data_IF_114431335271
#
_entry.id   IF_114431335271
#
_cell.length_a   1.000
_cell.length_b   1.000
_cell.length_c   1.000
_cell.angle_alpha   90.00
_cell.angle_beta   90.00
_cell.angle_gamma   90.00
#
_symmetry.space_group_name_H-M   'P 1'
#
loop_
_entity.id
_entity.type
_entity.pdbx_description
1 polymer ?
#
# COMPACT_ATOMS: atom_id res chain seq x y z
N UNK A 1 -50.09 -62.03 -27.30
CA UNK A 1 -51.67 -62.71 -26.82
C UNK A 1 -51.71 -61.86 -25.60
N UNK A 2 -53.38 -60.95 -25.44
CA UNK A 2 -54.14 -61.03 -24.05
C UNK A 2 -53.76 -60.08 -23.65
N UNK A 3 -54.09 -58.57 -23.38
CA UNK A 3 -55.36 -57.69 -22.88
C UNK A 3 -55.48 -58.13 -22.16
N UNK A 4 -55.65 -56.93 -20.91
CA UNK A 4 -57.18 -56.54 -20.02
C UNK A 4 -56.93 -56.09 -19.17
N UNK A 5 -56.90 -54.43 -19.23
CA UNK A 5 -58.33 -53.98 -18.56
C UNK A 5 -58.88 -53.76 -16.95
N UNK A 6 -59.33 -52.04 -16.92
CA UNK A 6 -60.12 -52.15 -15.55
C UNK A 6 -59.49 -51.51 -14.50
N UNK A 7 -59.43 -50.06 -14.27
CA UNK A 7 -60.38 -49.27 -14.35
C UNK A 7 -60.81 -49.17 -12.90
N UNK A 8 -60.79 -48.56 -11.71
CA UNK A 8 -62.08 -47.60 -11.15
C UNK A 8 -61.61 -47.15 -10.30
N UNK A 9 -61.51 -45.99 -10.05
CA UNK A 9 -62.03 -44.61 -8.49
C UNK A 9 -60.86 -44.72 -7.17
N UNK A 10 -60.43 -42.79 -8.11
CA UNK A 10 -60.80 -41.74 -7.34
C UNK A 10 -60.91 -42.00 -5.84
N UNK A 11 -60.26 -41.94 -5.02
CA UNK A 11 -61.08 -40.54 -3.72
C UNK A 11 -59.61 -39.76 -3.24
N UNK A 12 -59.81 -38.68 -3.30
CA UNK A 12 -58.68 -37.90 -2.87
C UNK A 12 -58.56 -37.46 -1.48
N UNK A 13 -57.13 -37.14 -0.96
CA UNK A 13 -56.74 -36.91 0.42
C UNK A 13 -55.61 -36.12 0.41
N UNK A 14 -55.46 -35.23 -0.10
CA UNK A 14 -55.03 -33.89 -0.17
C UNK A 14 -53.68 -33.94 1.32
N UNK A 15 -52.77 -33.82 1.25
CA UNK A 15 -51.56 -33.59 2.26
C UNK A 15 -49.87 -33.40 1.29
N UNK A 16 -50.42 -32.09 1.10
CA UNK A 16 -48.82 -31.61 1.10
C UNK A 16 -47.66 -31.69 1.94
N UNK A 17 -46.20 -32.20 1.53
CA UNK A 17 -45.49 -32.13 2.23
C UNK A 17 -44.15 -31.87 0.53
N UNK A 18 -43.36 -30.98 0.32
CA UNK A 18 -42.93 -30.22 -0.27
C UNK A 18 -41.60 -31.14 -0.01
N UNK A 19 -40.83 -31.78 -0.62
CA UNK A 19 -39.51 -31.55 -1.08
C UNK A 19 -38.61 -31.20 -2.20
N UNK A 20 -38.00 -30.28 -2.15
CA UNK A 20 -37.54 -29.76 -3.78
C UNK A 20 -36.84 -30.94 -4.36
N UNK A 21 -36.69 -31.05 -5.46
CA UNK A 21 -36.02 -31.92 -6.52
C UNK A 21 -35.02 -31.52 -6.82
N UNK A 22 -33.71 -32.42 -7.03
CA UNK A 22 -32.62 -32.30 -7.21
C UNK A 22 -32.30 -31.56 -8.29
N UNK A 23 -31.87 -30.35 -8.68
CA UNK A 23 -31.46 -30.09 -9.61
C UNK A 23 -29.72 -30.20 -10.48
N UNK A 24 -30.01 -30.94 -11.23
CA UNK A 24 -29.19 -31.26 -12.64
C UNK A 24 -28.09 -29.95 -12.74
N UNK A 25 -26.93 -30.29 -12.44
CA UNK A 25 -25.84 -28.94 -13.01
C UNK A 25 -25.72 -29.56 -14.19
N UNK A 26 -26.46 -28.79 -15.56
CA UNK A 26 -25.81 -28.61 -16.53
C UNK A 26 -24.76 -28.08 -17.07
N UNK A 27 -23.72 -28.78 -17.81
CA UNK A 27 -22.26 -28.40 -18.42
C UNK A 27 -22.54 -27.50 -19.22
N UNK A 28 -21.92 -26.34 -19.43
CA UNK A 28 -22.33 -25.58 -20.08
C UNK A 28 -20.28 -24.90 -20.31
N UNK A 29 -20.00 -24.88 -21.58
CA UNK A 29 -18.67 -24.76 -22.09
C UNK A 29 -18.23 -23.45 -22.67
N UNK A 30 -17.75 -22.15 -22.51
CA UNK A 30 -17.28 -21.45 -23.37
C UNK A 30 -17.21 -20.20 -22.58
N UNK A 31 -16.42 -18.97 -22.78
CA UNK A 31 -16.78 -17.61 -22.97
C UNK A 31 -15.72 -16.91 -21.43
N UNK A 32 -14.66 -17.02 -21.58
CA UNK A 32 -13.94 -16.63 -20.24
C UNK A 32 -14.26 -14.79 -20.10
N UNK A 33 -15.27 -14.69 -19.56
CA UNK A 33 -15.18 -13.11 -19.16
C UNK A 33 -14.79 -12.83 -17.63
N UNK A 34 -13.38 -12.00 -17.74
CA UNK A 34 -13.01 -12.06 -16.14
C UNK A 34 -13.83 -10.73 -15.43
N UNK A 35 -14.92 -11.62 -14.67
CA UNK A 35 -15.42 -10.44 -13.91
C UNK A 35 -15.23 -10.33 -12.22
N UNK A 36 -14.02 -9.80 -12.56
CA UNK A 36 -13.73 -8.88 -11.20
C UNK A 36 -14.18 -9.44 -10.15
N UNK A 37 -14.18 -10.05 -9.18
CA UNK A 37 -15.03 -10.64 -8.18
C UNK A 37 -14.61 -9.39 -6.97
N UNK A 38 -15.50 -8.50 -7.09
CA UNK A 38 -15.66 -7.49 -6.30
C UNK A 38 -16.21 -7.40 -4.88
N UNK A 39 -16.51 -9.02 -4.56
CA UNK A 39 -17.62 -9.40 -3.27
C UNK A 39 -16.91 -9.78 -2.17
N UNK A 40 -15.45 -9.22 -1.81
CA UNK A 40 -15.18 -9.09 -0.30
C UNK A 40 -15.23 -7.43 0.26
N UNK A 41 -16.21 -7.56 1.43
CA UNK A 41 -16.10 -5.96 1.83
C UNK A 41 -14.78 -5.24 2.19
N UNK A 42 -14.29 -4.66 1.07
CA UNK A 42 -13.45 -3.51 1.30
C UNK A 42 -13.05 -2.90 2.61
N UNK A 43 -12.41 -3.77 3.54
CA UNK A 43 -12.21 -3.56 5.09
C UNK A 43 -11.10 -2.22 4.37
N UNK A 44 -11.62 -0.85 4.79
CA UNK A 44 -10.29 0.22 5.00
C UNK A 44 -9.92 0.30 6.33
N UNK A 45 -8.91 1.19 6.55
CA UNK A 45 -8.59 1.93 8.70
C UNK A 45 -8.82 3.36 8.11
N UNK A 46 -9.74 3.74 9.07
CA UNK A 46 -9.93 5.00 9.29
C UNK A 46 -9.78 5.71 10.26
N UNK A 47 -8.94 6.64 10.44
CA UNK A 47 -8.36 7.74 11.63
C UNK A 47 -9.42 8.50 12.54
N UNK A 48 -9.91 7.65 13.37
CA UNK A 48 -10.96 8.29 14.28
C UNK A 48 -10.49 9.99 15.26
N UNK A 49 -11.82 10.86 15.30
CA UNK A 49 -11.79 12.43 15.12
C UNK A 49 -10.26 12.73 16.64
N UNK A 50 -10.07 11.44 17.33
CA UNK A 50 -8.89 10.95 18.21
C UNK A 50 -7.67 10.78 18.03
N UNK A 51 -7.41 10.53 16.91
CA UNK A 51 -6.42 10.04 16.24
C UNK A 51 -6.21 8.55 16.56
N UNK A 52 -7.19 7.85 16.67
CA UNK A 52 -7.39 6.26 16.62
C UNK A 52 -7.76 5.55 15.76
N UNK A 53 -6.91 4.57 15.09
CA UNK A 53 -7.02 3.80 13.88
C UNK A 53 -8.07 3.04 13.98
N UNK A 54 -9.08 2.47 13.41
CA UNK A 54 -10.54 1.83 13.38
C UNK A 54 -10.46 1.18 12.17
N UNK A 55 -10.89 -0.54 12.15
CA UNK A 55 -11.78 -0.85 10.41
C UNK A 55 -12.92 -0.48 10.63
N UNK A 56 -13.31 -0.26 9.37
CA UNK A 56 -14.35 0.11 8.39
C UNK A 56 -15.02 -0.30 7.46
N UNK A 57 -16.08 -0.68 7.62
CA UNK A 57 -16.56 -0.60 6.05
C UNK A 57 -17.38 0.08 5.11
N UNK A 58 -17.62 0.06 3.85
CA UNK A 58 -17.64 0.89 2.82
C UNK A 58 -19.12 -0.06 2.27
N UNK A 59 -20.03 1.60 1.79
CA UNK A 59 -21.22 1.24 0.80
C UNK A 59 -20.74 1.26 -0.72
N UNK A 60 -21.07 0.02 -1.89
CA UNK A 60 -20.61 -0.09 -2.51
C UNK A 60 -21.35 0.43 -4.00
N UNK A 61 -22.57 1.40 -3.50
CA UNK A 61 -23.31 1.32 -4.80
C UNK A 61 -22.81 2.74 -5.34
N UNK A 62 -22.64 3.88 -4.53
CA UNK A 62 -21.96 5.05 -5.09
C UNK A 62 -20.86 5.16 -6.48
N UNK A 63 -20.12 3.85 -5.75
CA UNK A 63 -18.92 3.49 -6.69
C UNK A 63 -19.23 3.04 -7.94
N UNK A 64 -20.09 2.41 -8.50
CA UNK A 64 -20.70 1.56 -9.45
C UNK A 64 -21.38 2.63 -10.15
N UNK A 65 -21.87 3.71 -10.35
CA UNK A 65 -22.23 4.79 -10.77
C UNK A 65 -21.21 5.83 -11.22
N UNK A 66 -20.02 6.22 -10.47
CA UNK A 66 -18.63 6.56 -11.15
C UNK A 66 -18.23 6.00 -11.79
N UNK A 67 -17.98 4.78 -11.79
CA UNK A 67 -16.83 3.39 -12.71
C UNK A 67 -18.05 3.61 -13.65
N UNK A 68 -19.71 3.68 -13.73
CA UNK A 68 -20.43 3.95 -14.86
C UNK A 68 -19.91 4.89 -15.94
N UNK A 69 -20.06 5.61 -14.91
CA UNK A 69 -19.95 7.09 -15.79
C UNK A 69 -18.33 7.40 -16.05
N UNK A 70 -17.57 7.53 -15.68
CA UNK A 70 -16.23 7.27 -15.91
C UNK A 70 -16.08 6.57 -17.35
N UNK A 71 -16.45 5.27 -17.14
CA UNK A 71 -16.40 4.40 -18.58
C UNK A 71 -16.82 5.16 -19.63
N UNK A 72 -18.17 5.42 -19.50
CA UNK A 72 -18.58 6.56 -20.47
C UNK A 72 -18.06 7.67 -21.04
N UNK A 73 -16.82 8.15 -20.27
CA UNK A 73 -15.85 9.63 -20.57
C UNK A 73 -14.75 8.78 -21.50
N UNK A 74 -14.68 7.33 -21.62
CA UNK A 74 -13.75 6.91 -22.34
C UNK A 74 -13.11 7.14 -23.27
N UNK A 75 -13.58 8.44 -24.35
CA UNK A 75 -13.32 8.56 -25.76
C UNK A 75 -12.21 9.33 -25.25
N UNK A 76 -12.26 10.01 -24.29
CA UNK A 76 -11.10 11.19 -23.59
C UNK A 76 -9.34 10.77 -23.70
N UNK A 77 -8.39 11.38 -24.43
CA UNK A 77 -7.10 10.58 -24.39
C UNK A 77 -6.61 10.25 -22.82
N UNK A 78 -6.46 11.19 -22.03
CA UNK A 78 -6.75 10.68 -21.07
C UNK A 78 -7.63 9.14 -20.14
N UNK A 79 -8.29 8.68 -20.78
CA UNK A 79 -8.77 7.79 -20.45
C UNK A 79 -8.51 5.81 -20.72
N UNK A 80 -7.28 6.81 -22.22
CA UNK A 80 -6.94 5.44 -22.71
C UNK A 80 -5.91 4.63 -21.95
N UNK A 81 -5.21 3.47 -22.27
CA UNK A 81 -4.33 2.60 -21.70
C UNK A 81 -3.37 3.14 -22.18
N UNK A 82 -2.26 3.99 -21.82
CA UNK A 82 -0.87 3.98 -21.85
C UNK A 82 0.24 3.05 -21.34
N UNK A 83 0.99 2.56 -21.48
CA UNK A 83 2.02 1.96 -21.55
C UNK A 83 3.28 3.14 -20.63
N UNK A 84 3.61 4.14 -21.26
CA UNK A 84 4.28 5.17 -20.57
C UNK A 84 3.58 6.51 -20.64
N UNK A 85 2.92 6.80 -20.01
CA UNK A 85 2.61 7.80 -19.58
C UNK A 85 3.35 8.86 -19.14
N UNK A 86 3.74 10.28 -19.25
CA UNK A 86 5.03 11.46 -19.00
C UNK A 86 4.28 12.06 -18.22
N UNK A 87 4.50 12.94 -17.15
CA UNK A 87 3.90 13.60 -16.22
C UNK A 87 5.30 14.71 -16.26
N UNK A 88 5.09 15.60 -16.63
CA UNK A 88 5.99 17.27 -16.13
C UNK A 88 5.41 17.97 -15.16
N UNK A 89 6.28 17.87 -13.64
CA UNK A 89 6.14 18.23 -12.61
C UNK A 89 5.83 19.22 -12.07
N UNK A 90 6.93 20.09 -13.15
CA UNK A 90 6.56 21.75 -13.23
C UNK A 90 5.94 22.29 -14.57
N UNK A 91 5.25 21.62 -15.21
CA UNK A 91 4.18 22.25 -16.17
C UNK A 91 2.78 21.86 -14.89
N UNK A 92 2.55 20.39 -14.57
CA UNK A 92 1.76 20.75 -13.86
C UNK A 92 1.76 21.35 -12.95
N UNK A 93 2.80 21.64 -11.81
CA UNK A 93 2.83 22.83 -10.79
C UNK A 93 2.04 24.57 -11.52
N UNK A 94 2.92 25.02 -12.81
CA UNK A 94 2.16 25.95 -13.67
C UNK A 94 0.54 25.90 -13.80
N UNK A 95 -0.21 24.78 -14.05
CA UNK A 95 -1.18 24.37 -14.36
C UNK A 95 -2.30 24.36 -13.32
N UNK A 96 -1.74 24.22 -11.96
CA UNK A 96 -1.93 23.96 -10.75
C UNK A 96 -2.31 25.36 -10.11
N UNK A 97 -1.01 26.42 -10.44
CA UNK A 97 -1.02 27.61 -9.92
C UNK A 97 -1.95 28.65 -10.49
N UNK A 98 -2.39 28.03 -11.82
CA UNK A 98 -3.59 29.05 -12.75
C UNK A 98 -4.70 28.39 -12.06
N UNK A 99 -5.18 27.28 -11.56
CA UNK A 99 -6.19 26.89 -10.75
C UNK A 99 -6.60 27.64 -9.40
N UNK A 100 -5.71 27.45 -8.38
CA UNK A 100 -5.40 28.38 -7.42
C UNK A 100 -5.46 29.86 -7.31
N UNK A 101 -5.44 30.31 -8.07
CA UNK A 101 -4.95 31.73 -8.92
C UNK A 101 -7.02 32.03 -8.82
N UNK A 102 -7.37 31.55 -9.78
CA UNK A 102 -8.42 31.27 -10.00
C UNK A 102 -9.77 30.94 -9.06
N UNK A 103 -8.91 30.56 -7.42
CA UNK A 103 -10.03 29.99 -6.57
C UNK A 103 -10.52 28.79 -6.69
N UNK A 104 -9.69 27.92 -7.64
CA UNK A 104 -10.60 26.67 -8.42
C UNK A 104 -9.52 25.49 -7.12
N UNK A 105 -10.44 24.36 -7.37
CA UNK A 105 -9.40 23.01 -6.97
C UNK A 105 -8.87 22.35 -7.63
N UNK A 106 -7.79 21.87 -7.56
CA UNK A 106 -7.02 20.64 -8.59
C UNK A 106 -8.12 19.55 -9.28
N UNK A 107 -8.37 19.93 -10.49
CA UNK A 107 -9.39 18.87 -11.05
C UNK A 107 -8.74 17.00 -10.71
N UNK A 108 -9.44 16.22 -10.87
CA UNK A 108 -9.27 15.05 -10.85
C UNK A 108 -8.19 14.41 -11.80
N UNK A 109 -7.88 14.80 -12.81
CA UNK A 109 -6.81 14.95 -13.57
C UNK A 109 -5.47 14.66 -13.22
N UNK A 110 -5.01 15.94 -12.28
CA UNK A 110 -4.15 16.61 -11.44
C UNK A 110 -4.21 15.40 -10.58
N UNK A 111 -5.27 15.54 -9.55
CA UNK A 111 -5.56 14.71 -8.34
C UNK A 111 -4.61 13.37 -8.70
N UNK A 112 -4.90 12.43 -9.67
CA UNK A 112 -4.23 10.88 -10.25
C UNK A 112 -3.75 11.39 -10.85
N UNK A 113 -2.37 12.33 -11.04
CA UNK A 113 -1.42 12.27 -11.79
C UNK A 113 -1.31 12.00 -13.36
N UNK A 114 -2.48 12.57 -13.84
CA UNK A 114 -3.02 11.56 -15.07
C UNK A 114 -3.63 9.96 -15.36
N UNK A 115 -3.55 9.50 -14.29
CA UNK A 115 -4.22 8.35 -14.60
C UNK A 115 -2.80 7.75 -14.28
N UNK A 116 -1.48 7.74 -13.48
CA UNK A 116 -0.27 7.11 -13.88
C UNK A 116 -0.58 6.11 -13.27
N UNK A 117 -0.42 4.65 -12.89
CA UNK A 117 -0.75 3.55 -12.03
C UNK A 117 0.73 3.28 -11.28
N UNK A 118 1.72 3.74 -12.08
CA UNK A 118 3.13 3.81 -10.95
C UNK A 118 4.02 4.39 -11.99
N UNK A 119 4.95 4.98 -11.11
CA UNK A 119 5.89 5.67 -11.53
C UNK A 119 7.48 4.72 -11.79
N UNK A 120 7.32 5.02 -12.91
CA UNK A 120 8.52 3.79 -13.05
C UNK A 120 10.10 4.58 -13.56
N UNK A 121 9.87 5.90 -13.76
CA UNK A 121 10.85 6.79 -15.06
C UNK A 121 11.11 7.64 -14.10
N UNK A 122 11.98 8.57 -14.31
CA UNK A 122 12.03 9.98 -13.77
C UNK A 122 13.17 10.50 -15.08
N UNK A 123 12.78 11.39 -15.47
CA UNK A 123 13.48 12.23 -16.66
C UNK A 123 13.60 13.61 -16.47
N UNK A 124 15.10 13.80 -16.94
CA UNK A 124 14.94 15.61 -17.14
C UNK A 124 15.13 15.76 -18.26
N UNK A 125 14.55 16.76 -18.84
CA UNK A 125 14.64 17.47 -20.43
C UNK A 125 15.62 18.84 -20.83
N UNK A 126 16.72 18.75 -20.49
CA UNK A 126 17.44 20.06 -20.65
C UNK A 126 17.17 21.20 -21.50
N UNK A 127 16.33 20.84 -22.91
CA UNK A 127 16.27 21.48 -23.51
C UNK A 127 14.61 22.50 -23.66
N UNK A 128 14.11 21.70 -22.05
CA UNK A 128 12.76 22.09 -22.09
C UNK A 128 12.63 22.29 -20.63
N UNK A 129 13.56 22.02 -20.06
CA UNK A 129 13.39 22.46 -18.27
C UNK A 129 12.91 21.69 -17.45
N UNK A 130 12.35 20.84 -18.22
CA UNK A 130 11.10 19.73 -17.88
C UNK A 130 11.63 18.58 -16.73
N UNK A 131 11.38 18.29 -15.60
CA UNK A 131 11.15 17.05 -14.56
C UNK A 131 9.72 16.49 -14.87
N UNK A 132 10.17 15.82 -15.47
CA UNK A 132 9.17 14.17 -15.79
C UNK A 132 9.24 13.17 -15.10
N UNK A 133 8.03 12.91 -14.35
CA UNK A 133 7.65 11.32 -13.89
C UNK A 133 6.86 10.82 -14.99
N UNK A 134 7.47 8.97 -14.89
CA UNK A 134 6.54 8.12 -15.95
C UNK A 134 6.38 7.23 -15.74
N UNK A 135 5.47 6.23 -16.56
CA UNK A 135 5.07 4.67 -16.30
C UNK A 135 3.64 4.67 -16.91
N UNK A 136 3.46 3.19 -16.48
CA UNK A 136 1.75 2.88 -17.02
C UNK A 136 0.70 4.16 -16.35
N UNK A 137 0.10 4.05 -17.38
CA UNK A 137 -1.36 4.59 -17.11
C UNK A 137 -2.58 4.49 -17.31
N UNK A 138 -4.00 4.79 -16.85
CA UNK A 138 -5.03 4.01 -17.69
C UNK A 138 -6.29 5.09 -17.25
N UNK A 139 -7.38 4.79 -17.55
CA UNK A 139 -8.56 5.89 -16.85
C UNK A 139 -9.18 5.41 -15.83
N UNK A 140 -9.03 6.29 -15.04
CA UNK A 140 -9.69 6.30 -13.43
C UNK A 140 -10.28 6.79 -13.01
N UNK A 141 -10.85 6.02 -11.84
CA UNK A 141 -12.24 6.41 -11.59
C UNK A 141 -12.32 6.68 -9.84
N UNK A 142 -12.91 7.08 -8.75
CA UNK A 142 -12.99 7.11 -7.56
C UNK A 142 -14.20 5.70 -6.96
N UNK A 143 -13.47 4.78 -6.53
CA UNK A 143 -13.59 3.79 -5.75
C UNK A 143 -14.66 4.29 -4.49
N UNK A 144 -15.64 3.34 -3.52
CA UNK A 144 -16.24 3.43 -2.35
C UNK A 144 -15.76 4.10 -1.45
N UNK A 145 -14.15 4.19 -1.26
CA UNK A 145 -13.53 4.74 -0.21
C UNK A 145 -12.93 6.21 -0.85
N UNK A 146 -13.33 6.42 -1.47
CA UNK A 146 -13.20 8.02 -2.68
C UNK A 146 -11.39 7.67 -2.97
N UNK A 147 -10.83 6.74 -3.25
CA UNK A 147 -9.89 6.11 -3.78
C UNK A 147 -9.82 6.30 -5.27
N UNK A 148 -8.67 6.84 -5.86
CA UNK A 148 -8.56 6.79 -7.43
C UNK A 148 -7.61 5.45 -7.84
N UNK A 149 -8.63 4.47 -8.79
CA UNK A 149 -8.08 3.41 -9.18
C UNK A 149 -8.27 3.32 -10.98
N UNK A 150 -7.68 2.68 -11.43
CA UNK A 150 -7.59 2.37 -12.72
C UNK A 150 -8.88 1.47 -13.25
N UNK A 151 -9.42 1.62 -14.03
CA UNK A 151 -10.70 1.33 -14.09
C UNK A 151 -10.87 -0.22 -14.70
N UNK A 152 -9.04 -0.77 -15.39
CA UNK A 152 -8.87 -1.66 -16.24
C UNK A 152 -8.03 -2.78 -15.47
N UNK A 153 -7.26 -2.00 -14.26
CA UNK A 153 -6.34 -2.88 -13.82
C UNK A 153 -6.46 -2.94 -12.20
N UNK A 154 -7.78 -2.05 -11.84
CA UNK A 154 -8.16 -1.91 -10.22
C UNK A 154 -7.04 -1.48 -9.62
N UNK A 155 -5.49 -1.13 -10.00
CA UNK A 155 -4.25 -0.49 -9.26
C UNK A 155 -4.82 0.98 -8.76
N UNK A 156 -4.42 1.22 -7.40
CA UNK A 156 -4.12 2.54 -7.06
C UNK A 156 -3.75 3.72 -8.25
N UNK A 157 -4.08 4.84 -8.74
CA UNK A 157 -3.16 5.81 -8.87
C UNK A 157 -2.01 6.24 -8.23
N UNK A 158 -1.19 7.23 -8.81
CA UNK A 158 -0.03 7.86 -8.12
C UNK A 158 -1.24 9.35 -7.82
N UNK A 159 -1.04 9.30 -6.86
CA UNK A 159 -1.93 10.56 -6.03
C UNK A 159 -0.69 12.25 -5.72
N UNK A 160 -0.99 12.90 -6.41
CA UNK A 160 -0.17 14.16 -6.33
C UNK A 160 -0.11 14.91 -4.65
N UNK A 161 -0.60 14.56 -4.22
CA UNK A 161 -0.64 14.73 -2.58
C UNK A 161 0.68 13.84 -2.17
N UNK A 162 0.35 12.90 -2.82
CA UNK A 162 2.05 11.52 -2.29
C UNK A 162 3.30 12.05 -2.88
N UNK A 163 3.08 12.55 -4.26
CA UNK A 163 4.10 12.68 -4.78
C UNK A 163 4.75 14.20 -4.21
N UNK A 164 3.93 15.08 -3.74
CA UNK A 164 4.39 16.36 -3.15
C UNK A 164 4.54 16.36 -1.86
N UNK A 165 4.04 15.16 -0.51
CA UNK A 165 4.73 15.22 0.13
C UNK A 165 5.86 13.91 0.00
N UNK A 166 6.62 13.64 -0.78
CA UNK A 166 8.06 13.29 -0.97
C UNK A 166 8.66 14.16 -1.35
N UNK A 167 8.28 15.28 -2.60
CA UNK A 167 9.38 16.23 -3.28
C UNK A 167 9.62 16.80 -1.95
N UNK A 168 8.87 17.55 -0.98
CA UNK A 168 8.78 18.18 -0.40
C UNK A 168 9.77 17.84 1.22
N UNK A 169 9.89 16.51 1.30
CA UNK A 169 11.04 15.18 2.16
C UNK A 169 12.05 15.41 1.30
N UNK A 170 12.35 15.98 -0.04
CA UNK A 170 13.75 16.12 -0.78
C UNK A 170 13.39 17.26 -1.53
N UNK A 171 13.32 18.01 -0.85
CA UNK A 171 13.02 19.35 -1.34
C UNK A 171 13.81 20.34 -2.25
N UNK A 172 13.85 21.35 -2.65
CA UNK A 172 15.58 21.89 -3.31
C UNK A 172 15.88 22.76 -2.17
N UNK A 173 17.17 22.82 -2.12
CA UNK A 173 18.09 23.27 -0.86
C UNK A 173 17.93 23.10 0.45
N UNK A 174 16.91 22.19 0.39
CA UNK A 174 17.07 21.27 1.68
C UNK A 174 17.63 20.48 2.01
N UNK A 175 18.10 20.62 3.59
CA UNK A 175 18.91 19.00 4.11
C UNK A 175 18.03 17.44 3.37
N UNK A 176 18.86 16.85 2.95
CA UNK A 176 18.20 15.36 2.48
C UNK A 176 17.28 14.55 3.57
N UNK A 177 15.82 14.24 3.54
CA UNK A 177 15.44 13.24 4.42
C UNK A 177 16.27 12.09 4.77
N UNK A 178 17.47 11.91 5.42
CA UNK A 178 18.03 10.83 5.34
C UNK A 178 17.08 8.83 6.02
N UNK A 179 15.50 9.58 6.75
CA UNK A 179 14.82 8.43 6.91
C UNK A 179 13.31 8.58 6.95
N UNK A 180 12.82 8.28 5.84
CA UNK A 180 10.89 8.40 6.16
C UNK A 180 10.51 6.71 6.96
N UNK A 181 10.01 7.24 7.96
CA UNK A 181 9.33 6.02 9.11
C UNK A 181 8.27 6.36 9.85
N UNK A 182 7.86 4.88 10.06
CA UNK A 182 6.35 4.78 11.33
C UNK A 182 6.82 3.98 11.33
N UNK A 183 6.62 3.66 13.14
CA UNK A 183 6.37 2.85 13.99
C UNK A 183 5.05 2.77 14.94
N UNK A 184 4.92 1.82 15.15
CA UNK A 184 3.70 1.77 16.52
C UNK A 184 4.55 0.53 17.45
N UNK A 185 4.43 1.33 18.73
CA UNK A 185 5.22 0.82 19.45
C UNK A 185 4.62 0.81 21.23
N UNK A 186 4.25 -0.03 21.95
CA UNK A 186 3.56 -0.16 22.95
C UNK A 186 4.41 1.06 24.24
N UNK A 187 3.12 1.58 24.76
CA UNK A 187 3.30 2.51 25.99
C UNK A 187 4.69 1.93 26.94
N UNK A 188 5.63 2.71 27.65
CA UNK A 188 6.13 2.37 28.59
C UNK A 188 5.48 1.93 29.87
N UNK A 189 4.40 2.54 30.28
CA UNK A 189 3.48 1.63 31.04
C UNK A 189 2.68 0.43 30.44
N UNK A 190 2.22 0.98 29.48
CA UNK A 190 1.65 -0.51 29.07
C UNK A 190 2.79 -1.63 29.04
N UNK A 191 4.24 -1.66 28.60
CA UNK A 191 4.65 -2.60 28.93
C UNK A 191 5.07 -3.25 30.34
N UNK A 192 5.38 -2.34 31.10
CA UNK A 192 4.84 -2.17 32.70
C UNK A 192 3.94 -3.28 33.29
N UNK A 193 2.77 -2.83 32.91
CA UNK A 193 1.15 -3.27 32.98
C UNK A 193 1.13 -4.89 32.71
N UNK A 194 1.41 -5.47 31.35
CA UNK A 194 1.64 -6.42 30.48
C UNK A 194 2.49 -7.18 31.42
N UNK A 195 3.49 -7.16 31.47
CA UNK A 195 4.91 -7.64 32.07
C UNK A 195 4.55 -7.80 34.16
N UNK A 196 3.46 -7.03 34.62
CA UNK A 196 2.80 -7.48 35.82
C UNK A 196 1.85 -8.18 35.59
N UNK A 197 1.06 -8.38 34.76
CA UNK A 197 0.06 -9.02 34.38
C UNK A 197 0.49 -10.66 33.72
N UNK A 198 1.20 -10.91 32.98
CA UNK A 198 2.17 -11.93 32.72
C UNK A 198 2.73 -12.78 33.35
N UNK A 199 3.39 -11.84 34.67
CA UNK A 199 3.58 -12.43 36.16
C UNK A 199 2.87 -13.01 37.08
N UNK A 200 1.75 -12.37 37.19
CA UNK A 200 -0.02 -13.08 38.27
C UNK A 200 0.04 -14.29 37.17
N UNK A 201 -0.05 -14.49 36.35
CA UNK A 201 -1.04 -15.72 35.60
C UNK A 201 0.05 -16.64 35.55
N UNK A 202 1.17 -16.39 35.56
CA UNK A 202 2.07 -17.26 35.13
C UNK A 202 2.07 -19.17 35.76
N UNK A 203 2.19 -19.88 35.48
CA UNK A 203 1.41 -21.22 35.54
C UNK A 203 0.33 -21.26 36.34
N UNK A 204 -0.96 -20.86 36.00
CA UNK A 204 -1.90 -20.72 36.50
C UNK A 204 -2.96 -20.89 35.38
N UNK A 205 -2.06 -21.33 34.46
CA UNK A 205 -2.83 -20.96 33.01
C UNK A 205 -3.31 -22.26 32.08
N UNK A 206 -4.57 -22.22 31.60
CA UNK A 206 -4.83 -23.18 30.71
C UNK A 206 -5.45 -23.11 29.71
N UNK A 207 -5.35 -23.68 28.24
CA UNK A 207 -6.07 -23.72 27.00
C UNK A 207 -7.21 -22.86 26.98
N UNK A 208 -7.93 -23.41 27.58
CA UNK A 208 -9.06 -22.82 28.09
C UNK A 208 -9.19 -21.39 28.68
N UNK A 209 -8.24 -20.89 28.83
CA UNK A 209 -8.12 -19.21 29.43
C UNK A 209 -7.84 -18.20 28.09
N UNK A 210 -7.70 -19.18 26.95
CA UNK A 210 -7.01 -18.13 25.59
C UNK A 210 -7.33 -16.91 25.60
N UNK A 211 -8.75 -16.77 25.49
CA UNK A 211 -9.99 -15.59 25.42
C UNK A 211 -9.29 -14.70 25.99
N UNK A 212 -9.30 -15.20 28.02
CA UNK A 212 -9.49 -14.08 28.57
C UNK A 212 -7.89 -13.99 28.74
N UNK A 213 -7.08 -14.52 28.91
CA UNK A 213 -5.41 -13.47 28.45
C UNK A 213 -5.42 -12.86 27.20
N UNK A 214 -6.19 -12.73 26.28
CA UNK A 214 -5.95 -11.98 25.34
C UNK A 214 -6.01 -10.77 25.55
N UNK A 215 -7.73 -10.63 26.00
CA UNK A 215 -8.17 -9.88 26.78
C UNK A 215 -7.45 -8.92 27.36
N UNK A 216 -7.34 -9.90 28.84
CA UNK A 216 -5.97 -9.07 29.76
C UNK A 216 -4.78 -8.54 29.12
N UNK A 217 -4.06 -9.51 28.33
CA UNK A 217 -2.94 -8.50 27.29
C UNK A 217 -3.31 -7.20 26.72
N UNK A 218 -4.21 -7.09 25.87
CA UNK A 218 -4.81 -6.10 25.17
C UNK A 218 -4.95 -5.06 26.41
N UNK A 219 -5.79 -5.25 27.13
CA UNK A 219 -6.33 -4.40 28.26
C UNK A 219 -4.68 -3.48 28.80
N UNK A 220 -4.21 -4.63 29.21
CA UNK A 220 -3.22 -3.95 30.13
C UNK A 220 -2.42 -3.48 29.27
N UNK A 221 -1.86 -4.02 28.02
CA UNK A 221 -0.69 -3.04 27.15
C UNK A 221 -1.77 -1.84 26.75
N UNK A 222 -3.18 -1.77 26.61
CA UNK A 222 -3.76 -0.59 26.13
C UNK A 222 -3.46 0.13 24.64
N UNK A 223 -3.54 1.48 24.35
CA UNK A 223 -3.22 2.14 23.12
C UNK A 223 -1.55 1.99 23.26
N UNK A 224 -0.99 1.74 22.28
CA UNK A 224 0.38 1.83 21.39
C UNK A 224 0.10 3.21 20.82
N UNK A 225 1.68 3.70 20.89
CA UNK A 225 2.28 5.41 20.07
C UNK A 225 2.29 5.01 18.91
N UNK A 226 1.79 5.76 17.51
CA UNK A 226 2.28 5.95 16.54
C UNK A 226 3.42 6.72 16.55
N UNK A 227 4.30 6.54 16.10
CA UNK A 227 5.56 7.42 16.06
C UNK A 227 6.12 7.80 14.44
N UNK A 228 6.14 9.02 13.75
CA UNK A 228 6.66 9.36 12.21
C UNK A 228 8.15 9.72 12.18
N UNK A 229 8.37 9.67 11.28
CA UNK A 229 10.02 10.64 10.99
C UNK A 229 9.66 10.71 9.48
N UNK A 230 10.38 11.96 9.23
CA UNK A 230 10.80 12.45 7.39
C UNK A 230 9.52 12.78 6.79
N UNK A 231 8.27 12.66 7.24
CA UNK A 231 7.02 12.92 6.88
C UNK A 231 6.31 13.46 7.39
N UNK A 232 5.13 15.17 7.23
CA UNK A 232 4.13 14.97 8.39
C UNK A 232 3.55 13.96 8.69
N UNK A 233 2.76 13.95 9.84
CA UNK A 233 1.87 12.81 10.26
C UNK A 233 0.18 13.04 9.78
N UNK A 234 0.06 13.87 9.46
CA UNK A 234 -1.04 14.68 8.37
C UNK A 234 -1.38 14.59 7.45
N UNK A 235 -0.68 13.89 6.88
CA UNK A 235 -0.69 13.42 5.14
C UNK A 235 -1.44 11.82 4.95
N UNK A 236 -2.04 11.63 3.53
CA UNK A 236 -2.04 10.48 3.21
C UNK A 236 -1.19 9.39 3.08
N UNK A 237 0.01 10.07 2.89
CA UNK A 237 1.23 9.17 3.04
C UNK A 237 1.80 8.66 4.03
N UNK A 238 1.35 9.47 5.21
CA UNK A 238 1.99 9.03 6.81
C UNK A 238 0.43 7.91 7.24
N UNK A 239 -0.48 8.34 6.58
CA UNK A 239 -2.10 7.36 6.71
C UNK A 239 -1.34 5.84 5.84
N UNK A 240 -0.85 5.73 4.71
CA UNK A 240 -0.19 4.92 4.56
C UNK A 240 0.51 4.04 4.88
N UNK A 241 1.72 4.59 5.37
CA UNK A 241 2.15 3.64 6.53
C UNK A 241 1.83 3.46 7.51
N UNK A 242 1.04 4.44 8.08
CA UNK A 242 0.91 3.19 9.88
C UNK A 242 -0.18 2.11 8.84
N UNK A 243 -1.09 2.69 8.42
CA UNK A 243 -2.65 1.35 7.89
C UNK A 243 -1.49 0.09 7.46
N UNK A 244 -0.18 0.21 6.39
CA UNK A 244 0.34 -0.98 5.67
C UNK A 244 1.22 -2.07 7.05
N UNK A 245 1.68 -0.98 8.01
CA UNK A 245 2.39 -1.25 9.07
C UNK A 245 1.49 -2.26 10.12
N UNK A 246 -0.05 -1.65 10.88
CA UNK A 246 -1.14 -2.31 11.55
C UNK A 246 -1.29 -3.93 10.97
N UNK A 247 -2.12 -3.32 9.23
CA UNK A 247 -2.41 -4.72 8.58
C UNK A 247 -1.27 -5.68 9.06
N UNK A 248 -0.03 -5.49 8.43
CA UNK A 248 0.67 -7.04 8.23
C UNK A 248 0.82 -7.00 9.92
N UNK A 249 0.92 -6.38 10.79
CA UNK A 249 0.78 -7.54 12.11
C UNK A 249 -0.40 -7.99 12.45
N UNK A 250 -1.53 -7.19 11.89
CA UNK A 250 -2.92 -8.16 12.38
C UNK A 250 -3.06 -9.47 11.34
N UNK A 251 -2.12 -9.99 9.88
CA UNK A 251 -1.74 -11.17 9.29
C UNK A 251 -0.63 -11.74 9.99
N UNK A 252 0.59 -11.36 10.58
CA UNK A 252 1.19 -12.04 11.30
C UNK A 252 0.91 -12.79 12.18
N UNK A 253 0.03 -12.38 12.93
CA UNK A 253 -0.84 -12.72 14.41
C UNK A 253 -2.44 -13.56 13.87
N UNK A 254 -3.11 -13.89 12.37
CA UNK A 254 -3.73 -14.38 11.99
C UNK A 254 -4.98 -14.00 12.81
N UNK A 255 -4.91 -12.43 13.20
CA UNK A 255 -5.86 -11.78 13.15
C UNK A 255 -6.80 -11.43 11.52
N UNK A 256 -5.88 -10.87 10.79
CA UNK A 256 -6.27 -10.67 9.32
C UNK A 256 -6.08 -11.84 8.06
N UNK A 257 -6.83 -11.82 7.06
CA UNK A 257 -6.23 -13.12 6.43
C UNK A 257 -6.27 -12.33 5.12
N UNK A 258 -5.48 -12.64 4.65
CA UNK A 258 -5.55 -12.22 2.79
C UNK A 258 -6.03 -13.29 1.79
N UNK A 259 -6.33 -12.30 0.82
CA UNK A 259 -6.75 -12.43 -0.37
C UNK A 259 -6.18 -13.82 -1.21
N UNK A 260 -4.72 -13.72 -0.45
CA UNK A 260 -3.38 -14.80 -1.04
C UNK A 260 -3.10 -15.22 0.42
N UNK A 261 -3.20 -16.53 0.11
CA UNK A 261 -2.51 -17.64 0.42
C UNK A 261 -1.02 -16.85 1.36
N UNK A 262 -0.91 -16.91 2.52
CA UNK A 262 0.41 -16.55 3.40
C UNK A 262 0.49 -17.22 4.47
N UNK A 263 1.44 -17.84 5.21
CA UNK A 263 1.34 -18.68 6.80
C UNK A 263 1.52 -17.73 7.33
N UNK A 264 0.58 -16.79 8.72
CA UNK A 264 0.91 -16.28 9.69
C UNK A 264 2.33 -16.40 10.40
N UNK A 265 2.57 -15.92 11.03
CA UNK A 265 3.98 -16.21 11.88
C UNK A 265 3.72 -16.84 12.93
N UNK A 266 2.45 -17.10 14.10
CA UNK A 266 1.34 -17.51 14.46
C UNK A 266 1.67 -18.89 14.24
N UNK A 267 1.09 -19.42 12.98
CA UNK A 267 0.89 -20.75 12.12
C UNK A 267 2.43 -20.98 11.83
N UNK A 268 3.80 -20.67 12.12
CA UNK A 268 4.53 -20.91 12.01
C UNK A 268 5.40 -21.20 12.98
N UNK A 269 5.26 -20.60 14.40
CA UNK A 269 5.87 -20.81 15.62
C UNK A 269 6.00 -22.00 15.84
N UNK A 270 7.37 -22.34 16.43
CA UNK A 270 6.52 -23.65 17.14
C UNK A 270 7.40 -23.28 18.84
N UNK A 271 5.91 -23.78 20.07
CA UNK A 271 6.08 -22.90 21.20
C UNK A 271 7.53 -23.28 21.89
N UNK A 272 7.99 -24.27 21.23
CA UNK A 272 9.76 -24.61 22.20
C UNK A 272 10.53 -24.15 21.88
N UNK A 273 10.59 -22.95 21.07
CA UNK A 273 11.34 -22.24 20.31
C UNK A 273 11.25 -20.60 20.18
N UNK A 274 10.45 -20.31 20.39
CA UNK A 274 9.92 -19.05 20.60
C UNK A 274 10.16 -19.00 22.43
N UNK A 275 10.80 -17.67 23.07
CA UNK A 275 10.83 -17.44 24.52
C UNK A 275 9.64 -16.98 24.77
N UNK A 276 8.54 -17.45 25.76
CA UNK A 276 7.39 -16.85 26.46
C UNK A 276 7.41 -15.20 26.26
N UNK A 277 8.50 -14.72 26.52
CA UNK A 277 8.07 -13.17 26.34
C UNK A 277 8.74 -12.86 25.05
N UNK A 278 9.41 -13.32 23.53
CA UNK A 278 10.11 -13.35 22.52
C UNK A 278 9.09 -11.76 21.66
N UNK A 279 9.47 -10.78 21.34
CA UNK A 279 8.63 -9.35 20.77
C UNK A 279 9.30 -9.69 19.43
N UNK A 280 8.90 -10.05 18.22
CA UNK A 280 9.08 -10.18 16.86
C UNK A 280 8.69 -8.18 16.66
N UNK A 281 9.76 -8.04 15.74
CA UNK A 281 9.47 -6.54 14.83
C UNK A 281 10.02 -6.80 13.64
N UNK A 282 8.77 -6.56 12.77
CA UNK A 282 8.64 -6.71 11.26
C UNK A 282 9.03 -5.14 10.75
N UNK A 283 9.34 -4.35 9.50
CA UNK A 283 9.87 -3.71 8.64
C UNK A 283 9.17 -4.03 7.71
N UNK A 284 8.44 -2.69 6.89
CA UNK A 284 9.06 -3.20 5.21
C UNK A 284 9.53 -2.31 5.26
N UNK A 285 10.30 -2.42 3.68
CA UNK A 285 11.47 -1.44 3.65
C UNK A 285 11.68 -1.52 1.81
N UNK A 286 11.67 -0.74 1.18
CA UNK A 286 11.82 -1.00 -0.42
C UNK A 286 13.33 -1.78 -0.63
N UNK A 287 12.76 -2.78 -1.63
CA UNK A 287 13.86 -3.33 -2.21
C UNK A 287 14.64 -2.46 -3.37
N UNK A 288 16.09 -2.39 -2.11
CA UNK A 288 16.93 -0.87 -2.64
C UNK A 288 17.60 -1.89 -4.15
N UNK A 289 17.38 -3.03 -4.57
CA UNK A 289 17.98 -3.80 -5.93
C UNK A 289 17.15 -3.37 -7.04
N UNK A 290 17.50 -2.41 -7.95
CA UNK A 290 17.11 -2.37 -9.26
C UNK A 290 16.47 -0.82 -9.72
N UNK A 291 17.73 0.02 -9.23
CA UNK A 291 17.69 1.57 -10.19
C UNK A 291 18.76 1.45 -11.48
N UNK A 292 17.84 1.94 -12.42
CA UNK A 292 19.15 1.99 -14.03
C UNK A 292 19.04 3.36 -13.86
N UNK A 293 20.36 3.98 -14.45
CA UNK A 293 20.52 5.27 -14.50
C UNK A 293 21.18 5.20 -15.90
N UNK A 294 20.78 5.94 -16.80
CA UNK A 294 21.48 6.71 -17.78
C UNK A 294 23.06 7.22 -17.59
N UNK A 295 24.06 7.23 -18.61
CA UNK A 295 25.39 7.60 -18.61
C UNK A 295 25.59 9.07 -18.28
N UNK A 296 24.41 9.79 -19.12
CA UNK A 296 24.45 11.23 -18.66
C UNK A 296 23.29 11.39 -17.11
N UNK A 297 23.11 10.85 -16.73
CA UNK A 297 22.07 11.27 -15.63
C UNK A 297 20.90 11.53 -15.77
N UNK A 298 20.65 11.72 -16.58
CA UNK A 298 19.27 12.26 -16.86
C UNK A 298 18.17 11.68 -17.46
N UNK A 299 18.20 10.17 -17.29
CA UNK A 299 17.28 9.59 -17.64
C UNK A 299 17.43 7.77 -16.11
N UNK A 300 16.10 7.81 -15.08
CA UNK A 300 16.13 7.04 -14.26
C UNK A 300 15.06 5.61 -14.48
N UNK A 301 15.70 4.70 -14.13
CA UNK A 301 14.50 3.81 -13.95
C UNK A 301 14.45 2.94 -12.69
N UNK A 302 13.36 2.51 -12.38
CA UNK A 302 13.09 1.49 -11.38
C UNK A 302 12.78 -0.08 -12.28
N UNK A 303 13.85 -0.41 -11.73
CA UNK A 303 13.25 -1.89 -12.90
C UNK A 303 12.55 -2.90 -11.84
N UNK A 304 13.06 -2.66 -10.84
CA UNK A 304 12.32 -3.86 -9.83
C UNK A 304 11.32 -3.23 -8.62
N UNK A 305 10.38 -2.91 -8.84
CA UNK A 305 9.28 -2.59 -7.74
C UNK A 305 8.84 -3.25 -6.86
N UNK A 306 10.34 -3.30 -5.63
CA UNK A 306 9.68 -4.28 -4.80
C UNK A 306 9.79 -3.57 -3.18
N UNK A 307 9.03 -4.65 -2.42
CA UNK A 307 8.64 -4.18 -0.95
C UNK A 307 9.26 -5.39 -0.54
N UNK A 308 10.14 -5.20 0.58
CA UNK A 308 10.59 -6.07 1.57
C UNK A 308 9.55 -6.20 2.68
N UNK A 309 9.48 -7.25 3.63
CA UNK A 309 9.35 -6.88 5.07
C UNK A 309 10.30 -8.15 5.69
N UNK A 310 11.24 -7.50 6.65
CA UNK A 310 12.65 -7.82 7.36
C UNK A 310 12.22 -7.68 8.63
N UNK A 311 12.47 -8.46 9.62
CA UNK A 311 12.17 -8.60 11.11
C UNK A 311 13.80 -8.13 11.71
N UNK A 312 13.66 -7.82 12.56
CA UNK A 312 14.63 -6.81 13.77
C UNK A 312 16.24 -7.46 13.80
N UNK A 313 16.41 -8.73 13.06
CA UNK A 313 17.48 -9.27 13.04
C UNK A 313 18.31 -8.66 12.11
N UNK A 314 17.71 -8.59 11.09
CA UNK A 314 17.91 -8.17 9.18
C UNK A 314 17.62 -6.51 9.12
N UNK A 315 16.90 -5.97 10.05
CA UNK A 315 16.98 -4.25 9.71
C UNK A 315 18.60 -4.19 10.58
N UNK A 316 19.27 -3.74 9.21
CA UNK A 316 20.60 -2.85 8.96
C UNK A 316 20.44 -1.46 9.21
N UNK A 317 20.41 -0.86 10.51
CA UNK A 317 20.27 0.35 10.65
C UNK A 317 21.85 0.74 10.70
N UNK A 318 22.69 1.79 10.52
CA UNK A 318 23.38 1.89 10.42
C UNK A 318 25.29 1.63 10.87
N UNK A 319 24.97 0.14 9.81
CA UNK A 319 26.12 -0.72 9.40
C UNK A 319 26.61 -1.18 11.04
N UNK A 320 26.25 -1.16 12.08
CA UNK A 320 26.47 -2.31 13.23
C UNK A 320 25.61 -3.19 13.31
N UNK A 321 25.61 -4.42 12.93
CA UNK A 321 25.23 -5.84 12.88
C UNK A 321 25.02 -5.87 14.89
N UNK A 322 23.94 -5.63 15.50
CA UNK A 322 23.48 -6.23 16.67
C UNK A 322 23.16 -7.67 16.72
N UNK A 323 24.29 -8.81 16.70
CA UNK A 323 23.75 -9.89 16.32
C UNK A 323 23.26 -10.37 17.68
N UNK A 324 21.80 -10.42 17.87
CA UNK A 324 20.99 -10.76 18.62
C UNK A 324 20.97 -12.70 18.16
N UNK A 325 21.76 -13.43 19.17
CA UNK A 325 22.33 -14.62 18.85
C UNK A 325 21.07 -15.65 18.04
N UNK A 326 19.93 -15.41 18.09
CA UNK A 326 18.50 -16.92 17.84
C UNK A 326 17.60 -16.27 16.91
N UNK A 327 18.32 -17.03 15.81
CA UNK A 327 16.92 -16.44 14.30
C UNK A 327 15.89 -16.90 15.09
N UNK A 328 14.78 -16.38 14.65
CA UNK A 328 13.92 -17.02 14.55
C UNK A 328 13.22 -17.21 13.19
N UNK A 329 13.53 -18.52 13.49
CA UNK A 329 12.67 -19.29 11.49
C UNK A 329 11.54 -19.11 11.55
N UNK A 330 10.68 -18.77 12.33
CA UNK A 330 9.08 -18.49 11.85
C UNK A 330 8.67 -17.21 11.25
N UNK A 331 9.54 -16.24 12.12
CA UNK A 331 9.52 -14.98 11.82
C UNK A 331 10.39 -14.42 10.25
N UNK A 332 11.58 -14.71 9.97
CA UNK A 332 11.74 -15.45 8.91
C UNK A 332 11.23 -15.94 7.53
N UNK A 333 10.80 -16.79 7.87
CA UNK A 333 10.02 -17.95 7.02
C UNK A 333 8.54 -16.72 6.51
N UNK A 334 7.82 -16.03 7.15
CA UNK A 334 7.17 -15.34 7.39
C UNK A 334 7.27 -13.75 6.49
N UNK A 335 8.72 -13.39 6.66
CA UNK A 335 9.34 -11.76 5.97
C UNK A 335 9.29 -12.65 4.66
N UNK A 336 10.02 -13.52 4.39
CA UNK A 336 10.42 -13.81 3.36
C UNK A 336 8.98 -14.16 1.99
N UNK A 337 8.01 -14.88 2.30
CA UNK A 337 6.90 -15.46 2.10
C UNK A 337 5.77 -14.12 1.77
N UNK A 338 5.81 -13.51 2.50
CA UNK A 338 5.43 -12.32 2.21
C UNK A 338 5.90 -11.40 1.25
N UNK A 339 7.21 -11.30 0.97
CA UNK A 339 8.21 -10.42 0.04
C UNK A 339 8.11 -10.96 -0.98
N UNK A 340 8.08 -12.64 -0.88
CA UNK A 340 8.06 -13.28 -2.28
C UNK A 340 6.77 -13.18 -2.84
N UNK A 341 5.24 -13.07 -2.15
CA UNK A 341 3.48 -12.98 -2.55
C UNK A 341 3.53 -11.34 -2.42
N UNK A 342 4.33 -10.67 -2.65
CA UNK A 342 4.24 -8.95 -2.15
C UNK A 342 3.10 -8.74 -2.77
N UNK A 343 3.79 -8.78 -4.47
CA UNK A 343 3.41 -8.62 -6.04
C UNK A 343 1.47 -9.00 -5.93
N UNK A 344 1.54 -10.16 -5.46
CA UNK A 344 0.14 -10.90 -5.38
C UNK A 344 -0.83 -10.24 -4.51
N UNK A 345 -0.32 -10.16 -3.65
CA UNK A 345 -0.78 -9.11 -2.43
C UNK A 345 -1.33 -7.61 -2.74
N UNK A 346 -0.24 -7.23 -3.06
CA UNK A 346 -0.80 -5.85 -3.59
C UNK A 346 -1.70 -5.47 -4.65
N UNK A 347 -1.72 -6.78 -5.81
CA UNK A 347 -2.87 -6.83 -7.15
C UNK A 347 -3.85 -6.68 -6.46
N UNK A 348 -4.38 -7.28 -4.98
CA UNK A 348 -5.88 -7.90 -4.27
C UNK A 348 -6.07 -6.82 -3.32
N UNK A 349 -4.70 -6.07 -2.77
CA UNK A 349 -5.16 -5.25 -1.41
C UNK A 349 -4.60 -3.83 -1.64
N UNK A 350 -5.27 -2.94 -1.81
CA UNK A 350 -5.01 -1.49 -2.11
C UNK A 350 -3.51 -1.08 -1.48
N UNK A 351 -3.45 -1.04 -0.04
CA UNK A 351 -2.86 -0.69 1.00
C UNK A 351 -1.47 -0.94 0.62
N UNK A 352 -1.24 -2.16 0.13
CA UNK A 352 -0.12 -2.94 -0.01
C UNK A 352 0.31 -2.70 -1.45
N UNK A 353 -0.38 -1.70 -2.67
CA UNK A 353 -0.08 -1.23 -3.79
C UNK A 353 0.18 0.37 -3.50
N UNK A 354 -0.52 0.98 -2.56
CA UNK A 354 -0.25 2.24 -2.42
C UNK A 354 1.18 2.46 -1.09
N UNK A 355 1.21 1.34 -0.42
CA UNK A 355 2.65 1.50 0.36
C UNK A 355 4.37 1.37 -0.59
N UNK A 356 4.01 0.58 -1.99
CA UNK A 356 4.92 0.61 -3.08
C UNK A 356 4.80 2.02 -3.62
N UNK A 357 4.00 2.36 -4.20
CA UNK A 357 3.58 3.77 -4.90
C UNK A 357 4.25 4.75 -3.93
N UNK A 358 4.14 4.79 -2.81
CA UNK A 358 4.53 5.69 -1.89
C UNK A 358 6.41 5.78 -1.65
N UNK A 359 6.89 4.44 -1.84
CA UNK A 359 8.10 3.88 -1.44
C UNK A 359 8.95 4.85 -2.97
N UNK A 360 8.25 4.18 -4.33
CA UNK A 360 8.73 4.60 -6.12
C UNK A 360 8.36 6.16 -5.99
N UNK A 361 7.96 6.49 -5.29
CA UNK A 361 7.71 8.03 -5.32
C UNK A 361 8.73 8.66 -4.51
N UNK A 362 9.10 8.17 -3.28
CA UNK A 362 9.98 8.77 -2.50
C UNK A 362 12.19 8.61 -3.44
N UNK A 363 11.53 7.35 -3.79
CA UNK A 363 12.79 6.95 -4.60
C UNK A 363 12.88 8.07 -5.90
N UNK A 364 12.16 7.90 -6.39
CA UNK A 364 11.87 9.45 -7.46
C UNK A 364 12.13 10.51 -7.08
N UNK A 365 11.98 11.29 -6.12
CA UNK A 365 11.98 12.64 -5.52
C UNK A 365 13.66 12.62 -4.76
N UNK A 366 14.30 11.59 -4.01
CA UNK A 366 15.38 11.70 -4.18
C UNK A 366 16.36 12.12 -4.94
N UNK A 367 15.93 11.10 -6.36
CA UNK A 367 16.91 11.20 -7.14
C UNK A 367 16.72 12.34 -7.85
N UNK A 368 15.60 13.31 -8.31
CA UNK A 368 15.89 14.53 -8.64
C UNK A 368 16.42 15.13 -8.11
N UNK A 369 16.26 15.33 -6.54
CA UNK A 369 17.03 16.33 -5.51
C UNK A 369 18.55 16.15 -5.95
N UNK A 370 18.73 14.73 -5.73
CA UNK A 370 20.29 13.80 -5.87
C UNK A 370 21.28 14.57 -7.37
N UNK A 371 20.01 14.81 -8.27
CA UNK A 371 20.96 14.95 -9.44
C UNK A 371 20.74 16.65 -9.58
N UNK A 372 20.15 17.54 -8.93
CA UNK A 372 19.33 19.05 -8.82
C UNK A 372 19.12 18.73 -9.51
N UNK A 373 17.79 18.02 -10.27
CA UNK A 373 17.14 18.47 -11.42
C UNK A 373 16.34 20.25 -11.04
N UNK A 374 15.73 20.14 -10.08
CA UNK A 374 15.58 21.74 -9.16
C UNK A 374 16.33 22.33 -9.90
N UNK A 375 17.58 22.60 -9.33
CA UNK A 375 18.35 24.02 -9.43
C UNK A 375 18.89 23.98 -11.33
N UNK A 376 18.68 22.68 -11.99
CA UNK A 376 18.90 23.16 -13.35
C UNK A 376 18.18 23.44 -14.42
N UNK A 377 16.48 22.88 -13.73
CA UNK A 377 15.25 23.79 -14.24
C UNK A 377 15.61 25.13 -13.89
N UNK A 378 15.91 25.71 -12.86
CA UNK A 378 15.18 26.46 -11.87
C UNK A 378 14.13 26.81 -11.73
N UNK A 379 13.88 25.17 -11.01
CA UNK A 379 12.48 25.03 -10.26
C UNK A 379 12.47 24.93 -8.93
N UNK A 380 11.41 26.17 -8.10
CA UNK A 380 11.35 26.40 -6.37
C UNK A 380 10.27 25.57 -5.78
N UNK A 381 9.65 25.05 -6.49
CA UNK A 381 8.02 24.63 -6.52
C UNK A 381 7.22 25.58 -5.78
N UNK A 382 7.20 26.78 -6.47
CA UNK A 382 6.24 27.87 -5.49
C UNK A 382 5.00 27.71 -4.78
N UNK A 383 4.44 26.51 -5.34
CA UNK A 383 2.66 25.81 -5.05
C UNK A 383 2.94 24.76 -4.23
N UNK A 384 3.34 23.82 -4.83
CA UNK A 384 3.51 22.73 -4.85
C UNK A 384 4.72 22.25 -3.64
N UNK A 385 5.71 23.48 -3.45
CA UNK A 385 6.55 23.14 -1.80
C UNK A 385 5.71 24.37 -0.71
N UNK A 386 4.54 24.98 -0.90
CA UNK A 386 4.29 25.41 0.22
C UNK A 386 2.76 25.19 0.67
N UNK A 387 2.75 24.94 2.33
CA UNK A 387 1.58 24.52 2.04
C UNK A 387 0.45 25.43 2.50
N UNK A 388 0.56 26.34 2.22
CA UNK A 388 -0.65 27.70 2.48
C UNK A 388 -1.28 28.17 1.12
N UNK A 389 -0.15 26.68 -0.24
CA UNK A 389 -0.46 26.96 -1.68
C UNK A 389 -1.40 26.21 -2.39
N UNK A 390 -0.68 25.01 -1.67
CA UNK A 390 -0.95 23.86 -1.72
C UNK A 390 -1.18 22.33 -0.69
N UNK A 391 -1.92 22.21 0.30
CA UNK A 391 -2.01 21.73 1.28
C UNK A 391 -2.20 19.78 0.92
N UNK A 392 -1.72 19.42 1.84
CA UNK A 392 -1.61 18.19 1.69
C UNK A 392 -1.46 17.54 3.62
N UNK A 393 -1.31 18.61 3.89
CA UNK A 393 -1.45 18.09 5.59
C UNK A 393 -3.05 18.37 6.02
N UNK A 394 -3.74 17.49 5.53
CA UNK A 394 -5.41 17.82 5.52
C UNK A 394 -6.04 16.41 6.44
N UNK A 395 -5.41 15.44 6.56
CA UNK A 395 -5.78 14.55 7.65
C UNK A 395 -5.65 14.69 9.05
N UNK A 396 -6.54 13.70 9.73
CA UNK A 396 -6.42 13.55 11.16
C UNK A 396 -4.68 13.00 11.53
N UNK A 397 -3.87 13.16 12.27
CA UNK A 397 -3.18 12.79 12.72
C UNK A 397 -3.51 10.91 13.54
N UNK A 398 -2.61 10.15 12.99
CA UNK A 398 -2.72 8.77 13.64
C UNK A 398 -1.59 8.69 14.82
N UNK A 399 -2.25 9.49 16.17
CA UNK A 399 -1.40 9.42 17.04
C UNK A 399 -1.36 7.62 17.95
N UNK A 400 -2.75 7.01 17.55
CA UNK A 400 -2.22 5.87 18.57
C UNK A 400 -3.21 4.60 17.95
N UNK A 401 -3.21 3.40 18.43
CA UNK A 401 -3.76 2.26 17.41
C UNK A 401 -3.81 1.29 18.63
N UNK A 402 -5.35 0.71 18.80
CA UNK A 402 -5.89 -0.22 19.62
C UNK A 402 -4.36 -1.54 19.77
N UNK A 403 -4.39 -1.86 20.27
CA UNK A 403 -3.49 -3.21 20.53
C UNK A 403 -3.88 -4.36 20.40
N UNK A 404 -3.63 -5.04 19.08
CA UNK A 404 -4.27 -6.15 18.62
C UNK A 404 -3.70 -7.37 19.35
N UNK A 405 -4.10 -8.23 19.89
CA UNK A 405 -3.47 -9.56 20.75
C UNK A 405 -4.31 -10.82 20.23
N UNK A 406 -3.25 -11.71 19.32
CA UNK A 406 -4.56 -12.93 19.04
C UNK A 406 -3.61 -14.29 20.40
N UNK A 407 -4.06 -14.69 21.28
CA UNK A 407 -4.06 -15.85 22.18
C UNK A 407 -4.17 -16.74 21.86
N UNK A 408 -3.52 -17.30 20.67
CA UNK A 408 -2.73 -19.01 20.11
C UNK A 408 -2.12 -19.90 21.22
N UNK A 409 -2.88 -20.63 21.13
CA UNK A 409 -2.29 -22.17 22.35
C UNK A 409 -1.62 -22.87 21.26
N UNK A 410 -0.29 -22.79 20.97
CA UNK A 410 0.35 -23.98 20.70
C UNK A 410 0.89 -24.50 21.95
N UNK A 411 0.64 -25.58 22.07
CA UNK A 411 1.15 -26.39 23.65
C UNK A 411 0.86 -25.62 24.57
N UNK A 412 2.09 -24.83 25.56
CA UNK A 412 1.82 -24.21 26.65
C UNK A 412 1.90 -22.83 26.47
N UNK A 413 2.06 -22.45 25.43
CA UNK A 413 2.88 -21.06 24.91
C UNK A 413 2.23 -20.10 24.40
N UNK A 414 2.24 -19.01 25.12
CA UNK A 414 1.26 -17.83 24.50
C UNK A 414 2.35 -16.73 23.35
N UNK A 415 1.80 -16.61 22.38
CA UNK A 415 2.93 -15.75 21.49
C UNK A 415 2.17 -14.39 20.99
N UNK A 416 2.59 -12.80 21.16
CA UNK A 416 2.44 -11.87 20.76
C UNK A 416 3.31 -11.21 20.19
N UNK A 417 3.74 -10.63 18.96
CA UNK A 417 4.35 -9.89 18.16
C UNK A 417 3.71 -8.49 18.86
N UNK A 418 4.64 -7.47 18.84
CA UNK A 418 4.30 -6.40 19.85
C UNK A 418 4.70 -5.39 19.04
N UNK A 419 5.77 -5.43 17.91
CA UNK A 419 6.53 -4.25 17.34
C UNK A 419 6.65 -4.02 15.84
N UNK A 420 6.71 -3.10 15.12
CA UNK A 420 6.77 -2.79 13.85
C UNK A 420 6.63 -1.83 13.58
N UNK A 421 6.88 -1.28 11.92
CA UNK A 421 6.90 -0.42 11.22
C UNK A 421 6.97 -0.06 9.84
N UNK A 422 6.95 1.14 9.06
CA UNK A 422 7.74 0.82 7.88
C UNK A 422 9.10 1.89 8.01
N UNK A 423 9.83 1.48 7.10
CA UNK A 423 11.05 2.56 7.17
C UNK A 423 11.86 2.34 5.79
N UNK A 424 11.93 3.37 4.97
CA UNK A 424 12.44 3.56 3.84
C UNK A 424 13.90 4.63 3.67
N UNK A 425 14.66 4.61 3.45
CA UNK A 425 15.88 5.23 3.20
C UNK A 425 15.62 5.37 1.30
N UNK A 426 15.08 6.09 0.84
CA UNK A 426 15.02 6.23 -0.44
C UNK A 426 16.52 6.65 -1.35
N UNK A 427 17.28 7.23 -0.60
CA UNK A 427 18.41 7.55 -1.43
C UNK A 427 20.01 5.95 -1.67
N UNK A 428 19.09 5.28 -0.24
CA UNK A 428 20.14 4.00 -0.37
C UNK A 428 19.37 3.07 -1.69
N UNK A 429 18.67 3.76 -2.64
CA UNK A 429 18.21 3.00 -4.06
C UNK A 429 19.44 3.46 -5.07
N UNK A 430 20.08 4.85 -4.70
CA UNK A 430 20.69 5.54 -5.38
C UNK A 430 22.21 5.00 -5.10
N UNK A 431 22.57 4.17 -4.13
CA UNK A 431 23.77 3.86 -3.82
C UNK A 431 24.74 2.99 -4.81
N UNK A 432 25.98 3.18 -5.00
CA UNK A 432 26.73 2.14 -6.11
C UNK A 432 26.47 1.06 -6.18
N UNK A 433 26.33 0.61 -4.77
CA UNK A 433 25.63 -0.94 -4.54
C UNK A 433 24.69 -1.54 -5.43
N UNK A 434 23.49 -0.26 -5.77
CA UNK A 434 22.19 -1.29 -5.91
C UNK A 434 21.89 0.00 -7.49
N UNK A 435 22.63 0.96 -7.46
CA UNK A 435 22.52 1.51 -8.67
C UNK A 435 23.51 0.64 -10.20
N UNK A 436 22.44 0.70 -11.27
CA UNK A 436 23.22 0.45 -12.51
C UNK A 436 23.16 1.15 -13.41
N UNK A 437 24.30 1.35 -14.16
CA UNK A 437 24.30 2.49 -15.24
C UNK A 437 23.75 1.41 -16.23
N UNK A 438 22.76 2.04 -17.19
CA UNK A 438 22.42 1.56 -18.34
C UNK A 438 23.36 2.40 -19.68
N UNK A 439 24.52 0.84 -19.92
CA UNK A 439 25.16 1.51 -21.00
C UNK A 439 24.25 1.02 -22.16
N UNK A 440 23.57 0.58 -22.27
CA UNK A 440 22.72 -0.19 -24.00
C UNK A 440 22.18 1.28 -24.23
N UNK A 441 21.39 2.41 -23.16
CA UNK A 441 20.78 3.71 -23.46
C UNK A 441 19.18 3.70 -24.10
N UNK A 442 18.84 2.46 -23.25
CA UNK A 442 17.52 1.84 -23.01
C UNK A 442 16.70 3.28 -22.85
N UNK A 443 17.35 3.65 -21.49
CA UNK A 443 16.51 4.76 -20.60
C UNK A 443 16.70 5.82 -21.46
N UNK A 444 17.52 6.43 -22.29
CA UNK A 444 17.75 7.65 -23.26
C UNK A 444 16.80 6.96 -24.34
N UNK A 445 16.40 5.94 -24.97
CA UNK A 445 15.99 5.60 -26.02
C UNK A 445 14.48 6.08 -25.66
N UNK A 446 13.47 5.37 -24.54
CA UNK A 446 12.49 5.88 -23.92
C UNK A 446 11.93 7.18 -23.37
N UNK A 447 13.33 7.87 -23.19
CA UNK A 447 13.24 8.87 -22.29
C UNK A 447 12.57 9.70 -23.86
N UNK A 448 13.38 9.94 -25.15
CA UNK A 448 13.44 10.27 -26.53
C UNK A 448 11.72 9.83 -27.20
N UNK A 449 11.61 8.78 -26.90
CA UNK A 449 10.79 8.18 -27.58
C UNK A 449 9.02 8.79 -27.88
N UNK A 450 8.64 9.81 -27.16
CA UNK A 450 7.57 11.06 -27.16
C UNK A 450 8.03 11.94 -26.24
N UNK A 451 7.80 12.98 -27.29
CA UNK A 451 7.75 14.92 -26.43
C UNK A 451 9.18 14.88 -26.05
N UNK A 452 8.96 16.00 -24.95
CA UNK A 452 8.07 17.65 -24.77
C UNK A 452 8.12 18.57 -26.15
N UNK A 453 8.61 17.93 -27.44
CA UNK A 453 8.04 18.60 -28.42
C UNK A 453 6.43 19.08 -28.97
N UNK A 454 6.42 20.29 -28.87
CA UNK A 454 4.88 20.24 -30.08
C UNK A 454 3.79 20.23 -28.67
N UNK A 455 3.92 20.43 -27.74
CA UNK A 455 2.70 20.25 -26.10
C UNK A 455 1.47 21.64 -26.89
N UNK A 456 0.39 21.19 -26.32
CA UNK A 456 -0.57 22.66 -26.04
C UNK A 456 0.23 23.04 -24.93
N UNK A 457 -0.50 24.95 -25.11
CA UNK A 457 -0.59 25.48 -24.18
C UNK A 457 -1.35 25.13 -22.56
N UNK A 458 -0.50 24.90 -21.61
CA UNK A 458 -1.09 24.22 -20.28
C UNK A 458 -1.30 22.64 -20.30
N UNK A 459 -0.87 22.18 -21.50
CA UNK A 459 -0.44 20.65 -21.22
C UNK A 459 0.80 20.16 -20.36
N UNK A 460 0.27 19.51 -19.57
CA UNK A 460 1.74 18.80 -18.17
C UNK A 460 1.75 17.50 -18.08
N UNK A 461 1.07 16.80 -19.43
CA UNK A 461 1.29 15.26 -19.75
C UNK A 461 1.26 14.63 -21.04
N UNK A 462 1.83 13.76 -21.29
CA UNK A 462 1.73 12.70 -22.75
C UNK A 462 1.72 11.73 -22.31
N UNK A 463 1.74 11.00 -23.42
CA UNK A 463 1.94 9.72 -24.10
C UNK A 463 3.32 9.00 -24.77
#
# INVERSE_FOLDING_TARGET
MKNLFRSMTAFAALCLFAFPAANTFAQNNGGGNNVNNFAQPIAGIDVDARGVLQVKQFDHQLARQRFEAARRMADSDLMKSSKLRKVSLNRLEAALAAEVAAGRQPDDAMKALAGLTSVQYVFFYPDTNDIVIAGPAEGFAADPTNRFIGIESGRPTVLLEDMVTAMRAFAPGSPETGVISVSIDPTAEGLQRMQQFLAAVRGRVQPSDAQRLASGLKENLGLQTVTFNGVPDTTHFARVLVEADYRMKLIGIGLERLPVRVTSYVERANPTSVAANAMERWYFQPRYDGVAVSEDGLAMRINERGVQLVGENERVAGGNRIATKRVNKASEAFCKEFTEKYNMIADRVSIYAELRQIMDVSIAAAYIQEQDFYGQAGWSMPVLGDESQFAVQTYTAPQQVETAVNAIWKGNTLMTPLGGGVQMQPRKALDKEYLVIDRKGENNQIKQSAGPSGLQPGQWWWD
#
